data_IF_700283333769
#
_entry.id   IF_700283333769
#
_cell.length_a   1.000
_cell.length_b   1.000
_cell.length_c   1.000
_cell.angle_alpha   90.00
_cell.angle_beta   90.00
_cell.angle_gamma   90.00
#
_symmetry.space_group_name_H-M   'P 1'
#
loop_
_entity.id
_entity.type
_entity.pdbx_description
1 polymer ?
#
# COMPACT_ATOMS: atom_id res chain seq x y z
N UNK A 1 -65.10 10.84 8.02
CA UNK A 1 -64.83 12.19 8.53
C UNK A 1 -65.29 12.07 10.06
N UNK A 2 -64.36 12.40 11.13
CA UNK A 2 -62.91 12.02 11.56
C UNK A 2 -62.75 11.51 12.77
N UNK A 3 -61.25 11.00 13.44
CA UNK A 3 -60.13 10.85 13.08
C UNK A 3 -59.88 12.10 14.68
N UNK A 4 -59.36 11.20 15.87
CA UNK A 4 -58.73 12.46 16.94
C UNK A 4 -57.86 11.40 17.40
N UNK A 5 -57.04 11.30 16.84
CA UNK A 5 -55.54 11.39 17.84
C UNK A 5 -54.48 11.65 17.59
N UNK A 6 -53.98 13.08 17.70
CA UNK A 6 -52.93 14.03 17.05
C UNK A 6 -51.43 12.99 17.57
N UNK A 7 -50.76 12.99 16.70
CA UNK A 7 -49.54 12.77 17.20
C UNK A 7 -48.31 13.81 17.50
N UNK A 8 -48.09 13.85 18.54
CA UNK A 8 -46.96 15.43 18.68
C UNK A 8 -45.92 14.66 17.80
N UNK A 9 -45.06 16.16 17.35
CA UNK A 9 -43.66 16.09 16.54
C UNK A 9 -42.43 16.48 17.18
N UNK A 10 -42.01 15.23 16.52
CA UNK A 10 -40.27 14.88 17.31
C UNK A 10 -39.74 16.56 17.28
N UNK A 11 -39.28 16.88 18.55
CA UNK A 11 -38.34 18.59 18.07
C UNK A 11 -37.04 17.87 16.86
N UNK A 12 -36.79 18.65 15.90
CA UNK A 12 -35.23 18.90 15.42
C UNK A 12 -34.84 19.49 15.42
N UNK A 13 -33.31 19.49 15.84
CA UNK A 13 -32.11 20.01 16.03
C UNK A 13 -32.44 21.23 15.18
N UNK A 14 -32.50 22.54 14.95
CA UNK A 14 -32.17 23.51 13.84
C UNK A 14 -31.05 24.43 14.05
N UNK A 15 -30.22 22.56 13.19
CA UNK A 15 -28.61 23.46 12.31
C UNK A 15 -28.89 24.47 11.04
N UNK A 16 -29.14 25.61 11.46
CA UNK A 16 -28.76 26.16 10.23
C UNK A 16 -27.07 26.72 9.95
N UNK A 17 -26.66 26.00 9.11
CA UNK A 17 -25.40 26.17 8.32
C UNK A 17 -25.31 28.12 8.16
N UNK A 18 -24.49 28.42 8.91
CA UNK A 18 -24.35 29.86 8.47
C UNK A 18 -23.47 30.05 7.25
N UNK A 19 -24.21 30.40 6.25
CA UNK A 19 -23.50 31.05 4.98
C UNK A 19 -23.21 31.83 5.00
N UNK A 20 -21.95 32.81 4.79
CA UNK A 20 -21.91 34.13 4.71
C UNK A 20 -21.98 34.59 3.69
N UNK A 21 -22.78 35.76 3.17
CA UNK A 21 -22.76 36.19 2.04
C UNK A 21 -21.53 36.66 1.52
N UNK A 22 -21.63 36.72 0.00
CA UNK A 22 -20.44 37.15 -0.83
C UNK A 22 -19.50 38.66 -0.40
N UNK A 23 -20.51 39.26 -0.12
CA UNK A 23 -20.39 41.01 0.17
C UNK A 23 -19.52 40.75 1.20
N UNK A 24 -19.98 39.84 2.53
CA UNK A 24 -19.07 39.86 3.07
C UNK A 24 -17.31 39.82 3.05
N UNK A 25 -17.04 38.82 2.59
CA UNK A 25 -15.33 38.64 2.24
C UNK A 25 -15.49 40.15 0.99
N UNK A 26 -15.66 40.92 0.30
CA UNK A 26 -15.53 41.55 -0.18
C UNK A 26 -15.42 43.12 0.35
N UNK A 27 -16.09 43.29 1.78
CA UNK A 27 -16.22 43.66 2.76
C UNK A 27 -14.66 44.22 3.72
N UNK A 28 -14.55 42.93 4.03
CA UNK A 28 -13.73 42.60 5.17
C UNK A 28 -12.10 42.34 4.54
N UNK A 29 -12.22 41.56 3.31
CA UNK A 29 -10.56 41.97 2.57
C UNK A 29 -10.28 40.32 2.47
N UNK A 30 -11.23 39.41 3.36
CA UNK A 30 -10.94 38.17 3.56
C UNK A 30 -11.23 37.66 2.16
N UNK A 31 -10.65 36.37 1.48
CA UNK A 31 -10.70 35.61 0.70
C UNK A 31 -11.67 34.75 1.09
N UNK A 32 -12.43 34.75 0.03
CA UNK A 32 -14.00 33.62 0.00
C UNK A 32 -13.31 32.36 -0.33
N UNK A 33 -13.58 31.54 0.53
CA UNK A 33 -13.14 30.38 1.01
C UNK A 33 -13.97 29.01 -0.10
N UNK A 34 -15.43 29.76 -0.54
CA UNK A 34 -15.70 28.95 -1.85
C UNK A 34 -15.23 29.47 -2.98
N UNK A 35 -14.65 30.38 -3.08
CA UNK A 35 -13.98 31.14 -4.60
C UNK A 35 -12.29 30.21 -4.95
N UNK A 36 -11.97 30.35 -3.52
CA UNK A 36 -10.55 29.27 -3.24
C UNK A 36 -10.55 27.46 -3.76
N UNK A 37 -11.90 27.37 -3.26
CA UNK A 37 -12.27 25.56 -3.79
C UNK A 37 -12.40 26.00 -5.30
N UNK A 38 -12.55 26.61 -5.60
CA UNK A 38 -12.98 26.35 -6.97
C UNK A 38 -12.25 26.99 -8.07
N UNK A 39 -11.05 27.86 -7.52
CA UNK A 39 -9.98 28.13 -8.30
C UNK A 39 -9.30 26.46 -8.09
N UNK A 40 -9.08 26.09 -7.16
CA UNK A 40 -8.23 24.64 -6.98
C UNK A 40 -8.85 23.55 -7.71
N UNK A 41 -10.13 24.04 -7.84
CA UNK A 41 -10.60 22.72 -8.81
C UNK A 41 -10.61 22.53 -10.33
N UNK A 42 -10.21 24.16 -10.51
CA UNK A 42 -9.98 24.34 -11.92
C UNK A 42 -8.72 24.51 -12.11
N UNK A 43 -7.49 24.17 -11.27
CA UNK A 43 -6.42 23.83 -11.42
C UNK A 43 -6.02 22.45 -11.85
N UNK A 44 -6.15 21.84 -12.93
CA UNK A 44 -5.22 20.77 -13.41
C UNK A 44 -3.97 20.77 -13.03
N UNK A 45 -3.57 19.75 -12.54
CA UNK A 45 -2.15 19.88 -12.12
C UNK A 45 -1.34 19.57 -13.26
N UNK A 46 -0.24 20.79 -13.29
CA UNK A 46 0.57 20.51 -14.62
C UNK A 46 1.71 19.73 -14.41
N UNK A 47 2.22 18.68 -14.98
CA UNK A 47 3.28 18.19 -14.89
C UNK A 47 4.55 18.58 -14.59
N UNK A 48 4.96 19.89 -14.53
CA UNK A 48 5.96 20.60 -14.01
C UNK A 48 5.73 20.25 -12.42
N UNK A 49 4.74 20.32 -12.01
CA UNK A 49 3.97 19.93 -10.25
C UNK A 49 4.77 18.92 -10.34
N UNK A 50 4.38 17.95 -10.94
CA UNK A 50 4.30 16.37 -10.18
C UNK A 50 5.82 15.85 -10.37
N UNK A 51 6.76 16.41 -11.63
CA UNK A 51 8.36 15.84 -12.16
C UNK A 51 9.56 16.56 -10.97
N UNK A 52 8.79 17.96 -10.97
CA UNK A 52 9.07 18.70 -9.69
C UNK A 52 8.97 18.09 -8.28
N UNK A 53 7.62 17.65 -8.46
CA UNK A 53 7.26 17.01 -6.61
C UNK A 53 8.24 15.71 -6.60
N UNK A 54 8.63 14.73 -7.51
CA UNK A 54 9.42 13.76 -7.04
C UNK A 54 10.93 13.90 -6.63
N UNK A 55 11.05 15.48 -7.43
CA UNK A 55 12.42 15.86 -7.15
C UNK A 55 13.07 16.50 -6.59
N UNK A 56 11.89 16.90 -6.05
CA UNK A 56 11.73 18.18 -4.68
C UNK A 56 11.15 17.81 -3.59
N UNK A 57 10.53 16.83 -3.66
CA UNK A 57 10.59 15.86 -2.27
C UNK A 57 11.60 15.17 -1.96
N UNK A 58 13.12 14.53 -2.94
CA UNK A 58 14.20 14.06 -2.27
C UNK A 58 15.20 15.47 -2.18
N UNK A 59 14.96 17.00 -2.91
CA UNK A 59 15.41 17.95 -2.33
C UNK A 59 15.60 18.57 -1.12
N UNK A 60 13.68 19.04 -1.09
CA UNK A 60 13.09 18.96 0.10
C UNK A 60 13.21 18.48 1.80
N UNK A 61 13.39 16.99 1.25
CA UNK A 61 13.73 15.97 2.20
C UNK A 61 15.01 16.55 2.90
N UNK A 62 16.05 17.25 2.12
CA UNK A 62 17.14 17.58 2.37
C UNK A 62 17.50 18.78 3.44
N UNK A 63 16.66 19.58 2.86
CA UNK A 63 16.25 20.61 3.54
C UNK A 63 15.44 21.05 4.42
N UNK A 64 14.22 19.82 4.56
CA UNK A 64 13.76 20.15 5.72
C UNK A 64 13.87 19.39 6.89
N UNK A 65 15.11 18.44 7.05
CA UNK A 65 15.96 17.76 7.89
C UNK A 65 15.59 16.69 8.15
N UNK A 66 14.57 16.50 6.78
CA UNK A 66 13.69 14.86 7.04
C UNK A 66 14.61 13.84 6.16
N UNK A 67 15.81 14.22 5.74
CA UNK A 67 16.32 13.19 5.00
C UNK A 67 16.89 12.00 5.55
N UNK A 68 16.47 11.65 6.59
CA UNK A 68 16.54 10.43 7.11
C UNK A 68 15.44 9.15 7.08
N UNK A 69 14.25 9.85 6.68
CA UNK A 69 12.78 9.09 7.01
C UNK A 69 12.19 9.02 5.76
N UNK A 70 11.81 7.42 5.51
CA UNK A 70 11.21 6.98 4.09
C UNK A 70 9.99 6.97 4.13
N UNK A 71 9.19 8.25 3.47
CA UNK A 71 7.92 8.22 3.14
C UNK A 71 7.30 7.40 2.34
N UNK A 72 5.89 7.32 2.32
CA UNK A 72 5.35 6.70 1.72
C UNK A 72 3.47 7.28 1.76
N UNK A 73 2.49 7.33 0.58
CA UNK A 73 0.91 7.67 1.23
C UNK A 73 0.10 6.12 0.86
N UNK A 74 -0.42 5.86 1.86
CA UNK A 74 -1.61 4.66 1.56
C UNK A 74 -2.47 4.86 0.22
N UNK A 75 -2.79 6.36 0.30
CA UNK A 75 -3.89 6.19 -0.99
C UNK A 75 -3.22 7.18 -2.03
N UNK A 76 -3.20 7.49 -3.29
CA UNK A 76 -3.01 7.97 -3.98
C UNK A 76 -3.82 10.03 -4.19
N UNK A 77 -3.16 10.05 -3.11
CA UNK A 77 -3.86 11.85 -2.95
C UNK A 77 -3.29 12.76 -3.95
N UNK A 78 -3.93 13.87 -4.16
CA UNK A 78 -3.55 14.98 -4.98
C UNK A 78 -2.21 15.49 -4.14
N UNK A 79 -1.10 16.22 -5.52
CA UNK A 79 -0.10 16.47 -4.72
C UNK A 79 -0.25 17.34 -3.68
N UNK A 80 -0.89 18.35 -3.73
CA UNK A 80 -1.21 19.69 -2.71
C UNK A 80 -1.29 18.93 -1.14
N UNK A 81 -2.23 17.65 -1.30
CA UNK A 81 -2.33 17.22 0.13
C UNK A 81 -1.14 16.37 0.46
N UNK A 82 -0.25 15.16 -0.39
CA UNK A 82 0.87 14.93 -0.15
C UNK A 82 1.96 16.57 0.59
N UNK A 83 1.67 17.34 -0.30
CA UNK A 83 2.68 18.55 0.46
C UNK A 83 2.48 19.42 1.37
N UNK A 84 1.21 19.63 2.00
CA UNK A 84 0.02 19.76 3.11
C UNK A 84 0.69 18.71 4.23
N UNK A 85 0.99 17.59 4.39
CA UNK A 85 1.20 16.43 4.95
C UNK A 85 2.58 16.37 5.47
N UNK A 86 3.42 16.80 4.17
CA UNK A 86 4.81 16.85 4.79
C UNK A 86 5.33 17.98 5.46
N UNK A 87 4.71 19.20 4.65
CA UNK A 87 4.95 20.35 5.60
C UNK A 87 4.57 20.52 7.42
N UNK A 88 2.99 19.91 7.07
CA UNK A 88 2.94 19.37 9.08
C UNK A 88 4.26 18.59 9.74
N UNK A 89 4.23 17.32 9.03
CA UNK A 89 5.40 16.66 9.73
C UNK A 89 6.61 17.83 9.94
N UNK A 90 7.68 18.27 8.62
CA UNK A 90 8.29 19.80 9.13
C UNK A 90 8.09 20.70 10.06
N UNK A 91 6.99 20.91 9.98
CA UNK A 91 6.75 21.51 11.50
C UNK A 91 6.68 21.01 12.81
N UNK A 92 6.32 19.84 12.88
CA UNK A 92 6.80 18.90 14.22
C UNK A 92 8.24 18.84 14.15
N UNK A 93 8.94 18.47 12.95
CA UNK A 93 10.22 18.39 13.42
C UNK A 93 11.24 19.91 13.91
N UNK A 94 10.60 20.63 13.66
CA UNK A 94 11.12 22.17 14.31
C UNK A 94 11.06 22.67 15.39
N UNK A 95 8.77 22.02 15.83
CA UNK A 95 8.68 22.32 16.98
C UNK A 95 9.62 21.41 18.03
N UNK A 96 9.62 20.26 18.20
CA UNK A 96 9.90 18.69 18.82
C UNK A 96 10.66 18.06 18.04
N UNK A 97 12.39 18.33 18.12
CA UNK A 97 13.38 17.75 17.58
C UNK A 97 13.32 15.79 18.36
N UNK A 98 13.46 16.32 19.50
CA UNK A 98 13.67 15.00 20.06
C UNK A 98 12.88 13.74 20.31
N UNK A 99 11.06 14.26 19.43
CA UNK A 99 10.36 13.32 19.37
C UNK A 99 10.90 12.27 18.10
N UNK A 100 11.79 13.45 17.36
CA UNK A 100 11.99 12.00 15.69
C UNK A 100 13.05 11.24 15.73
N UNK A 101 13.93 11.36 17.11
CA UNK A 101 14.89 10.64 17.58
C UNK A 101 14.63 8.87 17.01
N UNK A 102 13.53 9.11 17.91
CA UNK A 102 12.73 7.76 17.66
C UNK A 102 12.35 7.16 16.74
N UNK A 103 12.05 7.90 15.61
CA UNK A 103 11.30 7.91 14.42
C UNK A 103 12.63 7.38 13.34
N UNK A 104 13.80 8.13 13.49
CA UNK A 104 14.87 7.33 13.07
C UNK A 104 14.99 5.95 12.72
N UNK A 105 15.29 5.66 11.29
CA UNK A 105 14.96 4.43 11.18
C UNK A 105 14.41 3.84 10.61
N UNK A 106 12.85 3.96 10.51
CA UNK A 106 11.62 3.69 10.28
C UNK A 106 11.12 4.66 9.23
N UNK A 107 10.31 3.25 8.40
CA UNK A 107 9.27 3.98 7.25
C UNK A 107 8.38 4.25 7.43
N UNK A 108 7.73 6.40 7.42
CA UNK A 108 6.68 6.64 7.50
C UNK A 108 5.89 6.54 6.54
N UNK A 109 4.44 6.08 7.08
CA UNK A 109 3.32 6.02 5.83
C UNK A 109 2.24 7.02 6.14
N UNK A 110 1.63 7.84 5.56
CA UNK A 110 0.81 9.02 5.84
C UNK A 110 -0.66 7.73 5.30
N UNK A 111 -1.50 7.69 6.43
CA UNK A 111 -2.54 6.54 6.39
C UNK A 111 -3.76 7.25 7.19
N UNK A 112 -4.61 6.66 6.56
CA UNK A 112 -6.50 6.77 7.67
C UNK A 112 -6.37 6.62 9.15
N UNK A 113 -5.31 6.43 10.08
CA UNK A 113 -4.98 6.15 11.43
C UNK A 113 -3.28 6.28 11.80
N UNK A 114 -2.94 6.38 12.87
CA UNK A 114 -1.71 6.74 13.14
C UNK A 114 -1.54 5.50 14.58
N UNK A 115 -0.20 5.09 13.94
CA UNK A 115 0.43 4.00 14.73
C UNK A 115 1.18 2.94 14.25
N UNK A 116 1.24 1.69 14.12
CA UNK A 116 2.31 1.21 13.22
C UNK A 116 1.69 -0.07 13.00
N UNK A 117 1.90 -0.19 11.17
CA UNK A 117 1.45 -1.35 10.76
C UNK A 117 2.03 -2.79 10.79
N UNK A 118 1.20 -3.89 10.12
CA UNK A 118 1.73 -5.46 10.66
C UNK A 118 3.40 -5.62 9.69
N UNK A 119 3.80 -4.44 8.77
CA UNK A 119 5.21 -4.37 8.35
C UNK A 119 5.90 -3.74 9.25
N UNK A 120 5.72 -2.88 10.57
CA UNK A 120 6.39 -2.46 10.85
C UNK A 120 7.05 -0.93 10.54
N UNK A 121 6.04 -0.13 9.58
CA UNK A 121 6.19 1.18 9.22
C UNK A 121 5.08 1.81 9.91
N UNK A 122 5.85 3.67 10.43
CA UNK A 122 4.92 4.16 11.15
C UNK A 122 3.88 4.73 10.75
N UNK A 123 2.84 4.33 11.07
CA UNK A 123 1.73 5.54 10.14
C UNK A 123 1.27 6.27 10.93
N UNK A 124 0.88 7.48 10.00
CA UNK A 124 0.63 9.10 10.48
C UNK A 124 -0.84 9.45 9.89
N UNK A 125 -1.81 9.02 10.62
CA UNK A 125 -2.90 9.76 10.69
C UNK A 125 -3.28 10.88 9.89
N UNK A 126 -3.70 11.17 8.60
CA UNK A 126 -3.84 12.38 7.62
C UNK A 126 -4.43 13.29 8.55
N UNK A 127 -5.77 13.21 9.47
CA UNK A 127 -6.73 14.17 9.90
C UNK A 127 -6.04 14.12 11.49
N UNK A 128 -4.93 13.44 12.18
CA UNK A 128 -4.32 13.61 13.89
C UNK A 128 -3.68 15.14 13.26
N UNK A 129 -3.69 15.61 14.35
CA UNK A 129 -2.71 16.58 14.99
C UNK A 129 -1.53 16.46 15.41
N UNK A 130 -0.66 17.51 15.45
CA UNK A 130 0.58 17.05 16.00
C UNK A 130 1.18 16.06 16.73
N UNK A 131 0.50 16.39 18.23
CA UNK A 131 0.11 16.10 19.40
C UNK A 131 0.44 14.65 19.46
N UNK A 132 -0.78 14.44 18.97
CA UNK A 132 -1.03 12.97 18.51
C UNK A 132 -0.01 12.08 18.24
N UNK A 133 0.86 12.43 17.24
CA UNK A 133 1.91 11.88 16.39
C UNK A 133 3.14 12.12 17.26
N UNK A 134 3.12 13.29 18.38
CA UNK A 134 4.46 13.27 19.57
C UNK A 134 3.97 12.09 20.48
N UNK A 135 3.02 11.75 20.48
CA UNK A 135 2.86 10.87 21.65
C UNK A 135 2.70 9.27 21.52
N UNK A 136 2.57 9.14 19.94
CA UNK A 136 3.09 8.00 19.06
C UNK A 136 4.17 7.49 19.13
N UNK A 137 5.08 8.88 18.55
CA UNK A 137 7.03 9.00 19.14
C UNK A 137 7.42 8.46 19.81
N UNK A 138 6.46 8.87 21.09
CA UNK A 138 7.15 8.45 22.44
C UNK A 138 7.03 7.01 22.85
N UNK A 139 5.68 6.44 22.05
CA UNK A 139 5.57 4.82 22.36
C UNK A 139 6.01 3.75 20.86
N UNK A 140 6.58 4.76 20.43
CA UNK A 140 7.30 3.73 19.58
C UNK A 140 8.60 2.65 19.80
N UNK A 141 9.26 2.64 20.92
CA UNK A 141 10.27 1.53 21.52
C UNK A 141 9.26 -0.07 21.99
N UNK A 142 7.80 0.93 22.30
CA UNK A 142 6.68 -0.26 22.83
C UNK A 142 6.37 -0.72 21.70
N UNK A 143 5.99 -0.17 20.36
CA UNK A 143 5.55 -0.65 18.92
C UNK A 143 7.11 -2.16 18.32
N UNK A 144 8.26 -1.46 18.94
CA UNK A 144 9.48 -2.33 18.41
C UNK A 144 9.32 -3.36 18.87
N UNK A 145 9.17 -3.69 20.47
CA UNK A 145 9.10 -4.69 21.34
C UNK A 145 7.74 -5.57 20.53
N UNK A 146 7.12 -5.16 20.42
CA UNK A 146 5.69 -5.99 19.61
C UNK A 146 5.90 -6.39 18.28
N UNK A 147 6.68 -5.47 17.51
CA UNK A 147 7.24 -5.89 16.32
C UNK A 147 7.96 -7.31 16.17
N UNK A 148 9.04 -7.31 17.14
CA UNK A 148 9.51 -8.19 17.59
C UNK A 148 9.02 -9.65 17.78
N UNK A 149 8.35 -9.24 19.03
CA UNK A 149 7.25 -10.14 19.51
C UNK A 149 6.37 -11.06 18.37
N UNK A 150 5.87 -9.85 16.95
CA UNK A 150 5.60 -10.49 16.18
C UNK A 150 5.82 -11.25 15.18
N UNK A 151 7.54 -11.06 15.06
CA UNK A 151 8.43 -11.90 14.12
C UNK A 151 8.71 -12.75 15.23
N UNK A 152 8.72 -12.86 16.36
CA UNK A 152 8.84 -14.89 17.31
C UNK A 152 7.84 -15.27 16.90
N UNK A 153 6.83 -14.96 16.67
CA UNK A 153 5.29 -15.48 16.89
C UNK A 153 5.17 -16.05 15.84
N UNK A 154 5.70 -15.53 14.34
CA UNK A 154 5.84 -15.97 13.22
C UNK A 154 6.55 -17.25 12.86
N UNK A 155 7.69 -17.18 13.27
CA UNK A 155 8.73 -18.52 13.35
C UNK A 155 7.84 -19.48 14.45
N UNK A 156 7.38 -18.87 15.30
CA UNK A 156 6.96 -19.83 16.25
C UNK A 156 5.60 -20.90 14.95
N UNK A 157 4.76 -20.41 14.83
CA UNK A 157 3.76 -20.76 13.70
C UNK A 157 4.32 -21.40 12.33
N UNK A 158 5.27 -21.14 11.82
CA UNK A 158 5.72 -21.49 10.62
C UNK A 158 6.68 -23.33 11.09
N UNK A 159 7.24 -23.11 12.50
CA UNK A 159 7.73 -24.04 12.74
C UNK A 159 6.38 -25.17 13.00
N UNK A 160 5.28 -24.78 13.59
CA UNK A 160 4.13 -25.99 13.95
C UNK A 160 3.56 -26.41 12.20
N UNK A 161 4.23 -25.31 11.68
CA UNK A 161 3.27 -25.58 10.18
C UNK A 161 4.21 -26.28 8.78
N UNK A 162 5.03 -27.19 9.53
CA UNK A 162 6.37 -27.15 8.87
C UNK A 162 7.19 -26.97 7.66
N UNK A 163 7.37 -25.31 8.49
CA UNK A 163 8.46 -24.40 8.39
C UNK A 163 8.26 -23.33 7.30
N UNK A 164 6.88 -23.30 6.55
CA UNK A 164 5.90 -22.00 6.10
C UNK A 164 6.06 -20.78 6.72
N UNK A 165 6.60 -20.32 5.30
CA UNK A 165 6.56 -18.61 5.92
C UNK A 165 5.54 -17.95 6.30
N UNK A 166 5.46 -17.39 7.16
CA UNK A 166 4.25 -16.60 8.02
C UNK A 166 4.75 -15.15 7.08
N UNK A 167 4.15 -14.28 6.00
CA UNK A 167 3.93 -13.25 5.60
C UNK A 167 3.02 -12.72 5.40
N UNK A 168 2.94 -11.15 5.29
CA UNK A 168 1.90 -10.31 5.64
C UNK A 168 2.09 -9.90 4.26
N UNK A 169 0.86 -9.48 3.26
CA UNK A 169 1.03 -8.81 2.29
C UNK A 169 0.00 -7.79 2.61
N UNK A 170 0.99 -6.43 2.05
CA UNK A 170 0.34 -4.80 2.40
C UNK A 170 -0.72 -4.73 0.81
N UNK A 171 -1.92 -5.08 0.95
CA UNK A 171 -2.96 -5.27 0.07
C UNK A 171 -3.27 -3.78 0.31
N UNK A 172 -3.72 -3.21 -1.31
CA UNK A 172 -4.56 -1.95 -1.40
C UNK A 172 -5.76 -1.58 -0.37
N UNK A 173 -5.80 -2.10 0.40
CA UNK A 173 -7.05 -1.59 1.46
C UNK A 173 -6.64 -1.05 2.62
N UNK A 174 -7.54 -1.25 4.01
CA UNK A 174 -7.17 -0.40 4.84
C UNK A 174 -5.72 -0.91 5.76
N UNK A 175 -4.74 -0.56 5.81
CA UNK A 175 -3.62 -0.68 6.64
C UNK A 175 -3.82 -1.45 8.19
N UNK A 176 -3.93 -2.41 8.17
CA UNK A 176 -4.07 -2.86 9.29
C UNK A 176 -2.99 -2.97 10.12
N UNK A 177 -3.37 -2.26 11.75
CA UNK A 177 -2.32 -2.51 13.04
C UNK A 177 -1.79 -3.27 13.38
N UNK A 178 -0.58 -3.16 13.77
CA UNK A 178 0.50 -4.53 13.88
C UNK A 178 -0.29 -5.41 15.30
N UNK A 179 -1.21 -4.53 16.07
CA UNK A 179 -1.84 -4.81 17.41
C UNK A 179 -2.96 -6.06 16.67
N UNK A 180 -3.46 -5.50 16.15
CA UNK A 180 -4.40 -6.11 15.48
C UNK A 180 -3.87 -7.47 15.08
N UNK A 181 -2.69 -7.17 13.69
CA UNK A 181 -2.51 -8.75 13.30
C UNK A 181 -1.54 -9.14 14.32
N UNK A 182 -0.62 -8.82 15.21
CA UNK A 182 -0.58 -9.71 16.18
C UNK A 182 -1.64 -10.71 17.33
N UNK A 183 -2.72 -10.04 17.82
CA UNK A 183 -3.80 -10.56 17.97
C UNK A 183 -4.18 -11.72 17.43
N UNK A 184 -4.60 -11.73 15.69
CA UNK A 184 -4.84 -12.69 15.00
C UNK A 184 -3.60 -13.93 14.75
N UNK A 185 -2.69 -13.24 14.59
CA UNK A 185 -1.34 -14.80 14.98
C UNK A 185 -1.59 -15.57 16.39
N UNK A 186 -1.85 -14.64 17.15
CA UNK A 186 -1.48 -15.43 18.66
C UNK A 186 -2.35 -16.03 18.56
N UNK A 187 -3.97 -15.84 18.04
CA UNK A 187 -5.16 -16.75 18.56
C UNK A 187 -4.95 -17.75 17.61
N UNK A 188 -4.27 -17.77 16.13
CA UNK A 188 -4.11 -18.90 15.63
C UNK A 188 -3.12 -19.50 15.66
N UNK A 189 -2.17 -19.47 16.21
CA UNK A 189 -1.32 -20.07 16.87
C UNK A 189 -1.58 -20.70 18.66
N UNK A 190 -2.48 -20.50 19.31
CA UNK A 190 -3.16 -21.15 20.74
C UNK A 190 -3.96 -22.13 19.93
N UNK A 191 -4.73 -21.86 18.84
CA UNK A 191 -5.63 -22.93 18.35
C UNK A 191 -4.36 -24.03 17.37
N UNK A 192 -3.03 -24.34 17.39
CA UNK A 192 -2.27 -25.09 16.74
C UNK A 192 -1.90 -25.79 17.76
N UNK A 193 -1.28 -24.58 18.92
CA UNK A 193 -0.64 -25.32 19.80
C UNK A 193 -2.02 -26.52 20.63
N UNK A 194 -3.00 -26.32 20.81
CA UNK A 194 -4.01 -27.39 21.73
C UNK A 194 -4.51 -28.04 20.33
N UNK A 195 -4.41 -28.52 18.98
CA UNK A 195 -4.90 -29.28 17.87
C UNK A 195 -3.24 -28.98 17.10
N UNK A 196 -2.24 -30.25 17.86
CA UNK A 196 -0.92 -30.42 17.28
C UNK A 196 -1.54 -30.79 15.90
N UNK A 197 -1.08 -30.47 14.70
CA UNK A 197 -1.09 -31.13 13.21
C UNK A 197 0.23 -31.88 12.94
N UNK A 198 -0.01 -32.95 12.65
CA UNK A 198 0.84 -34.03 12.20
C UNK A 198 1.64 -33.85 10.44
N UNK A 199 2.62 -32.43 10.92
CA UNK A 199 3.52 -32.39 9.93
C UNK A 199 4.70 -32.44 9.89
N UNK A 200 5.57 -32.93 9.29
CA UNK A 200 7.22 -32.67 9.44
C UNK A 200 7.49 -31.55 9.31
N UNK A 201 8.41 -30.87 10.19
CA UNK A 201 8.81 -29.66 10.47
C UNK A 201 9.41 -29.29 9.70
N UNK A 202 9.81 -29.36 7.89
CA UNK A 202 10.40 -29.16 6.69
C UNK A 202 9.65 -29.52 5.32
N UNK A 203 8.44 -30.26 5.66
CA UNK A 203 7.27 -30.67 5.04
C UNK A 203 7.20 -29.34 3.96
N UNK A 204 7.19 -28.23 4.45
CA UNK A 204 6.72 -26.94 3.86
C UNK A 204 7.34 -25.95 3.61
N UNK A 205 8.61 -26.26 3.86
CA UNK A 205 9.70 -25.01 3.70
C UNK A 205 9.71 -25.09 2.14
N UNK A 206 10.51 -23.43 2.31
CA UNK A 206 10.17 -22.80 0.76
C UNK A 206 8.53 -22.22 0.14
N UNK A 207 7.23 -22.64 1.52
CA UNK A 207 5.95 -22.35 0.92
C UNK A 207 5.74 -21.00 1.66
N UNK A 208 5.16 -20.40 1.42
CA UNK A 208 4.80 -18.99 2.11
C UNK A 208 2.99 -18.94 2.98
N UNK A 209 2.57 -18.50 3.62
CA UNK A 209 1.08 -18.31 4.17
C UNK A 209 0.97 -17.08 4.48
N UNK A 210 -0.26 -16.73 4.28
CA UNK A 210 -0.92 -15.53 4.66
C UNK A 210 -2.44 -16.09 5.55
N UNK A 211 -2.34 -14.98 6.51
CA UNK A 211 -3.35 -15.17 7.49
C UNK A 211 -4.89 -14.00 7.09
N UNK A 212 -5.63 -15.06 7.15
CA UNK A 212 -6.96 -14.33 6.68
C UNK A 212 -8.14 -14.47 7.44
N UNK A 213 -8.85 -12.84 7.65
CA UNK A 213 -9.95 -13.09 8.51
C UNK A 213 -11.44 -13.69 8.22
N UNK A 214 -11.40 -13.21 6.77
CA UNK A 214 -12.53 -13.12 6.01
C UNK A 214 -13.43 -14.04 5.25
N UNK A 215 -12.39 -15.58 5.16
CA UNK A 215 -12.92 -16.85 4.83
C UNK A 215 -13.00 -17.72 5.70
N UNK A 216 -13.88 -19.13 5.42
CA UNK A 216 -14.18 -20.15 6.41
C UNK A 216 -13.10 -21.39 5.98
N UNK A 217 -13.01 -21.59 5.01
CA UNK A 217 -11.90 -22.87 4.56
C UNK A 217 -10.52 -22.19 3.76
N UNK A 218 -9.49 -23.11 4.11
CA UNK A 218 -8.29 -22.26 3.30
C UNK A 218 -8.29 -22.65 1.60
N UNK A 219 -7.00 -21.64 0.98
CA UNK A 219 -7.29 -21.68 -0.28
C UNK A 219 -5.78 -21.75 -0.46
N UNK A 220 -5.28 -22.23 -1.75
CA UNK A 220 -4.11 -21.74 -2.26
C UNK A 220 -4.29 -21.00 -3.67
N UNK A 221 -3.13 -19.24 -3.40
CA UNK A 221 -3.42 -18.16 -4.31
C UNK A 221 -2.30 -19.07 -5.44
N UNK A 222 -2.79 -18.14 -6.91
CA UNK A 222 -2.35 -18.70 -8.07
C UNK A 222 -0.73 -18.29 -7.60
N UNK A 223 -0.40 -17.25 -7.09
CA UNK A 223 1.31 -17.37 -6.92
C UNK A 223 1.81 -18.19 -5.90
N UNK A 224 1.02 -19.01 -5.67
CA UNK A 224 1.75 -20.33 -5.11
C UNK A 224 2.02 -20.58 -3.21
N UNK A 225 1.36 -19.19 -2.86
CA UNK A 225 1.34 -18.85 -1.47
C UNK A 225 0.24 -19.24 -0.78
N UNK A 226 -0.34 -19.79 0.44
CA UNK A 226 -1.52 -20.50 1.18
C UNK A 226 -1.81 -19.16 2.20
N UNK A 227 -3.47 -19.54 1.59
CA UNK A 227 -4.20 -18.44 2.21
C UNK A 227 -5.13 -19.21 3.38
N UNK A 228 -4.78 -18.98 4.84
CA UNK A 228 -5.39 -19.54 5.58
C UNK A 228 -6.05 -18.79 6.43
N UNK A 229 -7.23 -19.32 6.58
CA UNK A 229 -8.18 -18.58 7.80
C UNK A 229 -7.91 -18.51 9.44
N UNK A 230 -8.15 -17.51 9.99
CA UNK A 230 -7.96 -17.56 11.88
C UNK A 230 -8.62 -18.94 12.05
N UNK A 231 -9.99 -18.86 11.63
CA UNK A 231 -11.49 -19.77 12.62
C UNK A 231 -10.85 -21.48 11.32
N UNK A 232 -10.17 -22.00 10.48
CA UNK A 232 -10.65 -22.88 9.30
C UNK A 232 -10.21 -24.33 10.70
N UNK A 233 -10.94 -25.05 10.09
CA UNK A 233 -10.79 -26.58 10.39
C UNK A 233 -9.23 -27.32 10.59
N UNK A 234 -8.83 -27.46 11.26
CA UNK A 234 -7.31 -27.49 11.23
C UNK A 234 -6.81 -29.10 11.15
N UNK A 235 -7.60 -30.46 11.38
CA UNK A 235 -7.58 -31.45 10.54
C UNK A 235 -7.55 -31.43 8.93
N UNK A 236 -9.07 -30.67 8.58
CA UNK A 236 -8.70 -30.41 7.20
C UNK A 236 -7.65 -29.27 6.86
N UNK A 237 -7.40 -28.40 7.93
CA UNK A 237 -5.98 -27.65 7.16
C UNK A 237 -4.99 -28.57 6.78
N UNK A 238 -4.36 -29.28 7.66
CA UNK A 238 -3.44 -30.39 7.74
C UNK A 238 -3.53 -30.88 6.21
N UNK A 239 -4.79 -31.72 6.00
CA UNK A 239 -4.93 -32.75 4.74
C UNK A 239 -4.79 -31.27 3.36
N UNK A 240 -5.34 -29.83 3.23
CA UNK A 240 -5.33 -29.58 2.73
C UNK A 240 -3.89 -29.08 2.20
N UNK A 241 -2.64 -28.78 3.22
CA UNK A 241 -1.59 -27.96 3.48
C UNK A 241 -0.41 -29.34 2.15
N UNK A 242 -1.07 -30.74 2.77
CA UNK A 242 -0.06 -31.82 2.42
C UNK A 242 -0.78 -32.11 0.94
N UNK A 243 -1.71 -32.42 0.61
CA UNK A 243 -1.97 -32.28 -0.72
C UNK A 243 -1.60 -31.37 -1.41
N UNK A 244 -1.73 -29.91 -1.45
CA UNK A 244 -1.60 -28.87 -2.50
C UNK A 244 -0.18 -28.48 -2.52
N UNK A 245 0.66 -28.82 -1.11
CA UNK A 245 2.04 -28.42 -1.26
C UNK A 245 2.95 -28.84 -2.75
N UNK A 246 2.80 -29.62 -3.65
CA UNK A 246 3.63 -29.94 -4.95
C UNK A 246 2.90 -28.85 -5.73
N UNK A 247 1.60 -28.72 -5.84
CA UNK A 247 1.12 -27.48 -6.89
C UNK A 247 1.55 -25.96 -6.05
N UNK A 248 2.08 -25.90 -5.10
CA UNK A 248 2.20 -24.65 -4.57
C UNK A 248 3.66 -24.49 -4.55
N UNK A 249 4.18 -25.87 -4.87
CA UNK A 249 5.71 -25.17 -5.61
C UNK A 249 6.02 -25.08 -6.82
N UNK A 250 5.53 -25.82 -7.36
CA UNK A 250 5.05 -26.01 -9.05
C UNK A 250 4.90 -24.17 -8.92
N UNK A 251 4.07 -23.72 -8.75
CA UNK A 251 3.33 -22.52 -8.88
C UNK A 251 4.62 -21.19 -8.29
N UNK A 252 5.43 -21.17 -7.36
CA UNK A 252 6.49 -20.72 -7.14
C UNK A 252 7.61 -20.75 -7.92
N UNK A 253 7.87 -21.80 -8.37
CA UNK A 253 9.27 -22.45 -9.73
C UNK A 253 8.53 -21.21 -11.17
N UNK A 254 7.54 -21.86 -11.41
CA UNK A 254 6.34 -20.76 -12.68
C UNK A 254 6.85 -19.86 -12.66
N UNK A 255 6.10 -18.87 -11.19
CA UNK A 255 6.08 -17.87 -11.02
C UNK A 255 8.06 -16.97 -11.11
N UNK A 256 8.83 -17.59 -10.42
CA UNK A 256 10.17 -17.26 -10.80
C UNK A 256 10.76 -17.54 -12.16
N UNK A 257 10.27 -18.62 -12.96
CA UNK A 257 10.95 -18.85 -14.38
C UNK A 257 10.21 -17.53 -15.34
N UNK A 258 9.18 -17.41 -15.35
CA UNK A 258 8.43 -16.30 -15.39
C UNK A 258 9.40 -14.74 -15.20
N UNK A 259 9.57 -14.69 -14.08
CA UNK A 259 9.89 -13.10 -13.84
C UNK A 259 11.69 -13.27 -13.97
N UNK A 260 12.11 -14.33 -14.56
CA UNK A 260 13.25 -14.00 -14.53
C UNK A 260 13.31 -14.16 -16.20
N UNK A 261 12.52 -14.41 -16.80
CA UNK A 261 12.43 -14.16 -18.04
C UNK A 261 12.00 -13.30 -18.70
N UNK A 262 11.26 -12.36 -18.06
CA UNK A 262 10.49 -10.60 -18.07
C UNK A 262 11.81 -9.96 -17.65
N UNK A 263 12.78 -10.35 -16.86
CA UNK A 263 14.05 -9.50 -16.62
C UNK A 263 15.12 -9.52 -17.81
N UNK A 264 15.22 -10.85 -18.75
CA UNK A 264 15.90 -10.78 -19.54
C UNK A 264 15.56 -10.40 -20.74
N UNK A 265 14.12 -10.59 -21.15
CA UNK A 265 13.42 -9.87 -22.55
C UNK A 265 13.18 -8.64 -21.92
N UNK A 266 12.96 -8.03 -21.06
CA UNK A 266 13.27 -6.15 -20.64
C UNK A 266 14.59 -6.01 -20.95
N UNK A 267 15.73 -6.48 -20.43
CA UNK A 267 16.81 -6.11 -20.65
C UNK A 267 17.40 -6.18 -22.04
N UNK A 268 17.06 -7.51 -23.04
CA UNK A 268 17.19 -7.75 -24.22
C UNK A 268 16.23 -6.26 -25.19
N UNK A 269 15.28 -5.68 -24.83
CA UNK A 269 14.40 -4.51 -25.55
C UNK A 269 15.26 -3.54 -25.29
N UNK A 270 15.41 -3.13 -24.32
CA UNK A 270 16.28 -2.01 -23.66
C UNK A 270 17.30 -1.69 -24.51
N UNK A 271 18.07 -3.04 -24.65
CA UNK A 271 19.33 -2.59 -25.28
C UNK A 271 19.20 -2.52 -27.21
N UNK A 272 18.60 -3.63 -27.51
CA UNK A 272 18.25 -3.49 -28.77
C UNK A 272 17.33 -2.42 -29.63
N UNK A 273 16.34 -1.93 -29.03
CA UNK A 273 15.46 -1.06 -29.19
C UNK A 273 15.94 0.86 -28.43
N UNK A 274 17.47 0.29 -27.80
CA UNK A 274 17.93 1.63 -27.45
C UNK A 274 16.66 2.42 -26.08
N UNK A 275 16.04 2.17 -25.80
CA UNK A 275 14.94 2.59 -24.93
C UNK A 275 15.95 3.33 -23.83
N UNK A 276 15.32 4.32 -23.13
CA UNK A 276 15.51 5.09 -21.94
C UNK A 276 14.93 4.29 -20.59
N UNK A 277 13.93 3.49 -21.03
CA UNK A 277 13.68 2.68 -19.93
C UNK A 277 12.41 1.85 -20.09
N UNK A 278 11.98 0.79 -19.56
CA UNK A 278 10.80 -0.35 -19.90
C UNK A 278 10.38 -0.36 -18.15
N UNK A 279 9.08 -0.26 -18.16
CA UNK A 279 8.49 -0.81 -16.91
C UNK A 279 7.33 -1.20 -17.28
N UNK A 280 6.25 -1.63 -16.20
CA UNK A 280 5.08 -2.18 -16.50
C UNK A 280 4.08 -1.84 -15.06
N UNK A 281 2.87 -1.35 -15.22
CA UNK A 281 2.34 -1.00 -14.41
C UNK A 281 1.71 -2.86 -13.50
N UNK A 282 1.89 -2.26 -12.42
CA UNK A 282 1.08 -3.65 -11.51
C UNK A 282 0.12 -4.99 -11.58
N UNK A 283 -0.87 -4.22 -12.56
CA UNK A 283 -1.39 -4.96 -13.28
C UNK A 283 -1.36 -5.68 -14.46
N UNK A 284 -0.25 -5.40 -14.91
CA UNK A 284 0.35 -6.13 -15.96
C UNK A 284 1.21 -7.39 -15.51
N UNK A 285 0.85 -9.07 -15.67
CA UNK A 285 1.46 -10.16 -15.18
C UNK A 285 2.94 -9.73 -16.07
N UNK A 286 3.88 -10.78 -15.78
CA UNK A 286 4.84 -11.16 -16.05
C UNK A 286 4.99 -11.53 -17.61
N UNK A 287 3.89 -12.52 -17.86
CA UNK A 287 3.58 -13.31 -19.27
C UNK A 287 3.60 -12.19 -20.30
N UNK A 288 2.39 -11.18 -19.70
CA UNK A 288 2.21 -10.28 -20.66
C UNK A 288 3.25 -9.50 -20.78
N UNK A 289 3.84 -8.96 -20.03
CA UNK A 289 5.08 -8.28 -20.33
C UNK A 289 6.39 -9.09 -21.09
N UNK A 290 6.43 -10.15 -21.00
CA UNK A 290 6.87 -11.03 -21.99
C UNK A 290 6.85 -10.90 -23.54
N UNK A 291 5.13 -11.22 -23.73
CA UNK A 291 4.40 -11.14 -24.77
C UNK A 291 4.99 -9.76 -25.46
N UNK A 292 4.51 -8.72 -24.59
CA UNK A 292 4.58 -7.57 -25.52
C UNK A 292 5.84 -7.28 -25.77
N UNK A 293 7.25 -7.48 -24.64
CA UNK A 293 8.42 -7.18 -25.47
C UNK A 293 8.76 -8.17 -26.18
N UNK A 294 8.38 -9.20 -26.72
CA UNK A 294 8.33 -9.91 -27.74
C UNK A 294 7.82 -9.08 -28.71
N UNK A 295 6.87 -8.85 -28.80
CA UNK A 295 6.25 -7.60 -30.11
C UNK A 295 7.03 -6.79 -30.66
N UNK A 296 7.25 -6.29 -29.31
CA UNK A 296 8.16 -4.91 -29.56
C UNK A 296 10.05 -5.31 -30.45
N UNK A 297 10.37 -6.20 -29.58
CA UNK A 297 11.51 -6.50 -30.88
C UNK A 297 11.35 -7.27 -32.25
N UNK A 298 10.21 -7.44 -32.37
CA UNK A 298 10.07 -8.11 -33.70
C UNK A 298 9.36 -6.70 -34.92
N UNK A 299 9.03 -5.66 -34.04
CA UNK A 299 8.20 -4.29 -34.87
C UNK A 299 9.68 -3.40 -34.51
N UNK A 300 11.04 -3.41 -35.02
CA UNK A 300 12.05 -2.34 -34.79
C UNK A 300 11.88 -1.19 -35.38
N UNK A 301 11.11 -0.34 -34.84
CA UNK A 301 11.20 0.86 -35.39
C UNK A 301 12.60 2.19 -35.20
N UNK A 302 13.05 2.54 -35.75
CA UNK A 302 14.20 3.69 -35.17
C UNK A 302 13.65 4.54 -34.42
N UNK A 303 12.07 5.24 -34.37
CA UNK A 303 11.70 6.20 -33.78
C UNK A 303 11.29 5.60 -32.58
N UNK A 304 11.70 4.57 -31.86
CA UNK A 304 11.61 4.44 -30.52
C UNK A 304 12.98 4.32 -29.51
N UNK A 305 13.80 4.55 -29.95
CA UNK A 305 15.14 5.21 -29.48
C UNK A 305 15.04 6.48 -28.63
N UNK A 306 15.46 6.28 -27.48
CA UNK A 306 15.20 6.94 -26.19
C UNK A 306 13.87 7.70 -25.66
N UNK A 307 12.94 6.60 -25.94
CA UNK A 307 11.52 6.64 -25.35
C UNK A 307 12.09 6.03 -23.69
N UNK A 308 11.08 6.33 -23.05
CA UNK A 308 10.35 6.23 -22.07
C UNK A 308 9.14 5.02 -22.43
N UNK A 309 8.95 3.60 -22.30
CA UNK A 309 8.02 3.20 -22.34
C UNK A 309 7.27 2.56 -20.80
N UNK A 310 5.83 2.48 -20.47
CA UNK A 310 5.68 1.65 -19.64
C UNK A 310 4.23 0.61 -20.48
N UNK A 311 3.82 -0.04 -19.78
CA UNK A 311 3.14 -1.05 -20.25
C UNK A 311 2.27 -1.37 -19.52
N UNK A 312 0.70 -1.37 -19.98
CA UNK A 312 -0.26 -1.29 -19.26
C UNK A 312 -1.33 -1.37 -20.34
N UNK A 313 -2.71 -1.33 -19.79
CA UNK A 313 -3.69 -1.69 -20.74
C UNK A 313 -4.06 -0.80 -21.65
N UNK A 314 -3.92 0.78 -21.95
CA UNK A 314 -3.93 1.51 -22.39
C UNK A 314 -3.01 2.39 -23.10
N UNK A 315 -3.64 3.36 -24.24
CA UNK A 315 -2.77 4.20 -24.51
C UNK A 315 -2.74 5.47 -24.10
N UNK A 316 -1.77 5.51 -23.65
CA UNK A 316 -1.31 7.06 -22.49
C UNK A 316 -0.18 7.71 -23.11
N UNK A 317 -0.10 8.75 -23.67
CA UNK A 317 1.24 9.71 -23.56
C UNK A 317 1.01 10.05 -21.81
N UNK A 318 2.18 9.92 -21.43
CA UNK A 318 1.81 10.54 -19.89
C UNK A 318 3.05 11.92 -20.71
N UNK A 319 2.28 13.14 -20.53
CA UNK A 319 2.44 14.52 -19.90
C UNK A 319 3.91 15.10 -19.75
N UNK A 320 5.30 13.50 -19.30
CA UNK A 320 6.75 13.63 -19.36
C UNK A 320 7.04 13.08 -20.26
N UNK A 321 6.17 12.44 -21.71
CA UNK A 321 7.28 12.12 -22.31
C UNK A 321 7.14 10.88 -22.38
N UNK A 322 7.14 10.41 -21.35
CA UNK A 322 6.72 8.79 -21.02
C UNK A 322 5.41 8.37 -21.89
N UNK A 323 5.49 6.89 -22.74
CA UNK A 323 4.70 6.64 -23.57
C UNK A 323 4.30 5.04 -22.64
N UNK A 324 2.79 5.27 -22.27
CA UNK A 324 2.00 4.04 -21.95
C UNK A 324 1.70 3.50 -23.12
N UNK A 325 1.76 2.21 -23.38
CA UNK A 325 1.86 1.30 -24.30
C UNK A 325 0.73 -0.04 -23.94
N UNK A 326 -0.53 -0.37 -24.31
CA UNK A 326 -1.53 -1.62 -23.81
C UNK A 326 -0.39 -2.95 -24.48
N UNK A 327 -0.13 -3.59 -23.48
CA UNK A 327 0.62 -5.06 -23.37
C UNK A 327 0.02 -5.99 -24.82
N UNK A 328 -1.15 -5.62 -25.24
CA UNK A 328 -2.16 -6.20 -26.90
C UNK A 328 -2.08 -5.35 -27.29
N UNK A 329 -1.34 -4.15 -27.55
CA UNK A 329 -2.05 -3.68 -28.51
C UNK A 329 -2.26 -3.98 -29.95
N UNK A 330 -3.18 -3.63 -31.16
CA UNK A 330 -3.32 -3.86 -32.33
C UNK A 330 -2.36 -3.54 -33.17
N UNK A 331 -2.18 -4.05 -33.97
CA UNK A 331 -1.02 -3.42 -35.54
C UNK A 331 -2.03 -2.94 -36.41
#
# INVERSE_FOLDING_TARGET
HPDFFGKYPKERPFYRTIKWDKSYYTFTGFKDPEQELQQAQRAEPTLSTLFIVHTVLERERSELGISAVWCRWQRSWGVSHRYCQLQSLSRLSHQNPEALINLQGHTVVFADQSGMNASGHVMLGTMDVHHQWTKLFEQLPGYRSLQQQTHWLKERISLLLGGTQVVHMDRLGPVQPIAEHYSSLNTFHKRLMSHHLRLHPRSLQGLTMLLENDRSSPSLHEMGHFIIPIKCDLPALQVFLQNHAPEARRRIQRKNQLQAEEEAVVKLCLETLSLRSLSKEPSVSPAQMIQCCERLLEQRSPHMQGLQICVSHFYSVMQDGDLCVPWDWKS
#
